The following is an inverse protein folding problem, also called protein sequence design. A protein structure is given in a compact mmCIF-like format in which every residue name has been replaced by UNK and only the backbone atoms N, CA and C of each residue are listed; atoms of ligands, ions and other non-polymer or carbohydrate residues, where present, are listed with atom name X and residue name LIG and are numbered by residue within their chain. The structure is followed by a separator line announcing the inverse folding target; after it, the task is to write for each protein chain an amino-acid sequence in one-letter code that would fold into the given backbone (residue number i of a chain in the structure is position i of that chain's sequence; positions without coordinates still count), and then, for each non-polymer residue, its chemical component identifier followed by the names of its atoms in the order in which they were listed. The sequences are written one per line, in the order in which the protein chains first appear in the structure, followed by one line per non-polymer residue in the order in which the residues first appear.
data_IF_978243763476
#
_entry.id   IF_978243763476
#
_cell.length_a   1.000
_cell.length_b   1.000
_cell.length_c   1.000
_cell.angle_alpha   90.00
_cell.angle_beta   90.00
_cell.angle_gamma   90.00
#
_symmetry.space_group_name_H-M   'P 1'
#
loop_
_entity.id
_entity.type
_entity.pdbx_description
1 polymer ?
#
# COMPACT_ATOMS: atom_id res chain seq x y z
N UNK A 1 35.82 5.34 19.65
CA UNK A 1 34.36 5.21 19.05
C UNK A 1 33.46 6.72 19.65
N UNK A 2 33.37 7.45 18.47
CA UNK A 2 32.57 8.74 18.58
C UNK A 2 31.08 8.48 19.01
N UNK A 3 30.79 9.34 20.12
CA UNK A 3 30.15 9.07 20.96
C UNK A 3 28.52 9.57 20.05
N UNK A 4 28.97 10.19 18.84
CA UNK A 4 27.74 10.65 17.97
C UNK A 4 27.62 9.30 17.05
N UNK A 5 28.19 8.35 17.24
CA UNK A 5 27.68 7.34 16.06
C UNK A 5 26.83 6.37 16.66
N UNK A 6 26.97 6.24 18.20
CA UNK A 6 26.24 5.53 18.52
C UNK A 6 24.16 6.06 19.01
N UNK A 7 24.55 7.17 18.90
CA UNK A 7 23.74 8.52 18.75
C UNK A 7 22.54 8.55 17.60
N UNK A 8 23.57 8.34 16.52
CA UNK A 8 22.72 8.58 14.82
C UNK A 8 21.91 7.16 14.83
N UNK A 9 22.57 6.26 15.52
CA UNK A 9 22.61 4.46 15.38
C UNK A 9 21.21 4.70 15.77
N UNK A 10 20.90 4.88 16.97
CA UNK A 10 19.76 4.97 17.31
C UNK A 10 18.58 6.07 17.25
N UNK A 11 19.36 6.81 16.28
CA UNK A 11 18.45 7.49 15.85
C UNK A 11 17.70 6.97 14.18
N UNK A 12 18.54 6.65 13.54
CA UNK A 12 18.41 6.27 12.42
C UNK A 12 17.23 5.00 12.77
N UNK A 13 17.59 4.27 13.57
CA UNK A 13 16.57 2.54 14.20
C UNK A 13 15.08 3.94 14.45
N UNK A 14 14.86 4.96 15.72
CA UNK A 14 14.08 5.22 15.76
C UNK A 14 13.15 5.94 14.89
N UNK A 15 13.87 6.41 13.80
CA UNK A 15 13.23 6.82 12.63
C UNK A 15 12.36 6.18 11.72
N UNK A 16 12.70 4.82 11.46
CA UNK A 16 12.50 3.60 11.04
C UNK A 16 11.14 2.72 11.76
N UNK A 17 11.36 2.91 13.03
CA UNK A 17 9.45 2.57 13.62
C UNK A 17 8.81 3.70 14.07
N UNK A 18 9.10 5.15 14.45
CA UNK A 18 8.13 5.81 14.93
C UNK A 18 7.46 6.39 14.12
N UNK A 19 8.14 7.11 13.35
CA UNK A 19 7.43 7.95 11.76
C UNK A 19 7.06 7.08 10.86
N UNK A 20 8.04 6.03 10.03
CA UNK A 20 7.81 5.66 9.14
C UNK A 20 7.15 4.35 9.54
N UNK A 21 7.51 3.56 10.43
CA UNK A 21 6.93 1.98 11.02
C UNK A 21 5.26 2.46 11.26
N UNK A 22 4.76 3.39 11.92
CA UNK A 22 3.53 3.74 12.43
C UNK A 22 3.03 3.96 10.64
N UNK A 23 3.23 5.16 10.27
CA UNK A 23 2.70 5.24 8.61
C UNK A 23 2.09 4.04 7.75
N UNK A 24 3.29 3.13 7.73
CA UNK A 24 3.55 1.57 7.32
C UNK A 24 2.18 1.07 7.89
N UNK A 25 1.85 0.63 8.94
CA UNK A 25 1.19 0.12 9.55
C UNK A 25 -0.47 0.71 9.09
N UNK A 26 -0.56 2.00 9.63
CA UNK A 26 -2.05 2.39 8.91
C UNK A 26 -2.06 2.96 7.51
N UNK A 27 -0.79 2.51 6.48
CA UNK A 27 -1.11 2.86 5.34
C UNK A 27 -1.33 0.97 5.03
N UNK A 28 -0.84 0.26 5.59
CA UNK A 28 -1.24 -1.28 4.90
C UNK A 28 -2.28 -1.28 5.15
N UNK A 29 -3.17 -1.26 7.01
CA UNK A 29 -4.57 -0.76 7.23
C UNK A 29 -5.75 -0.22 6.52
N UNK A 30 -5.44 0.57 5.69
CA UNK A 30 -6.26 1.12 5.00
C UNK A 30 -6.42 0.47 3.33
N UNK A 31 -5.50 0.23 2.63
CA UNK A 31 -4.96 -0.18 1.67
C UNK A 31 -5.83 -1.87 1.75
N UNK A 32 -5.70 -2.59 2.34
CA UNK A 32 -5.66 -3.88 2.81
C UNK A 32 -7.59 -3.55 3.13
N UNK A 33 -8.22 -2.69 3.47
CA UNK A 33 -9.75 -2.67 3.36
C UNK A 33 -10.39 -2.78 2.48
N UNK A 34 -9.93 -2.71 1.25
CA UNK A 34 -9.93 -3.18 -0.01
C UNK A 34 -11.08 -5.11 0.37
N UNK A 35 -10.37 -5.62 0.56
CA UNK A 35 -10.92 -6.96 1.19
C UNK A 35 -11.90 -7.25 2.29
N UNK A 36 -11.85 -6.35 3.10
CA UNK A 36 -12.50 -6.82 4.61
C UNK A 36 -13.39 -5.31 4.57
N UNK A 37 -13.24 -4.68 4.22
CA UNK A 37 -13.78 -3.06 4.21
C UNK A 37 -15.20 -3.50 4.54
N UNK A 38 -16.00 -3.93 3.67
CA UNK A 38 -17.57 -4.14 3.70
C UNK A 38 -17.94 -4.76 4.96
N UNK A 39 -17.22 -5.56 5.60
CA UNK A 39 -17.77 -6.04 7.21
C UNK A 39 -17.64 -4.81 8.42
N UNK A 40 -17.23 -3.74 7.89
CA UNK A 40 -16.88 -2.78 8.83
C UNK A 40 -18.00 -1.39 8.67
N UNK A 41 -18.68 -2.11 7.29
CA UNK A 41 -19.48 -0.54 6.81
C UNK A 41 -21.13 -0.91 7.68
N UNK A 42 -21.68 0.23 7.72
CA UNK A 42 -23.04 0.44 8.83
C UNK A 42 -24.05 0.98 7.61
N UNK A 43 -25.55 0.75 8.15
CA UNK A 43 -26.57 2.22 7.22
C UNK A 43 -26.68 1.72 5.97
N UNK A 44 -26.94 2.97 5.09
CA UNK A 44 -26.79 2.48 3.49
C UNK A 44 -25.65 1.89 2.82
N UNK A 45 -24.69 1.28 3.29
CA UNK A 45 -23.74 0.54 2.50
C UNK A 45 -24.11 -0.98 2.50
N UNK A 46 -25.06 -1.40 3.63
CA UNK A 46 -25.18 -2.81 4.06
C UNK A 46 -25.29 -3.70 2.72
N UNK A 47 -26.21 -3.23 1.52
CA UNK A 47 -26.64 -4.19 0.45
C UNK A 47 -25.58 -3.94 -0.06
N UNK A 48 -24.26 -3.58 -0.42
CA UNK A 48 -23.31 -3.64 -1.32
C UNK A 48 -22.63 -5.01 -1.17
N UNK A 49 -22.56 -5.65 -2.03
CA UNK A 49 -21.42 -6.73 -2.17
C UNK A 49 -20.18 -6.29 -1.41
N UNK A 50 -19.22 -7.87 -1.27
CA UNK A 50 -17.81 -7.80 -1.17
C UNK A 50 -16.92 -6.75 -1.37
N UNK A 51 -16.99 -6.68 -2.16
CA UNK A 51 -16.10 -6.35 -3.56
C UNK A 51 -16.77 -4.76 -3.26
N UNK A 52 -18.10 -3.96 -3.76
CA UNK A 52 -18.35 -3.07 -3.30
C UNK A 52 -18.37 -2.40 -2.33
N UNK A 53 -18.40 -3.05 -0.98
CA UNK A 53 -17.80 -2.80 0.13
C UNK A 53 -16.86 -2.51 0.19
N UNK A 54 -16.04 -3.11 -0.35
CA UNK A 54 -14.23 -2.73 0.12
C UNK A 54 -13.86 -1.39 -0.80
N UNK A 55 -14.32 -1.02 -1.80
CA UNK A 55 -14.50 -0.07 -2.56
C UNK A 55 -14.82 0.77 -1.93
N UNK A 56 -16.02 1.12 -1.23
CA UNK A 56 -16.48 2.43 -0.54
C UNK A 56 -16.10 2.33 0.87
N UNK A 57 -15.35 1.23 1.47
CA UNK A 57 -15.11 2.10 3.03
C UNK A 57 -13.45 2.16 2.63
N UNK A 58 -12.68 2.07 1.54
CA UNK A 58 -11.30 2.36 0.92
C UNK A 58 -11.66 3.76 0.74
N UNK A 59 -12.57 3.90 -0.34
CA UNK A 59 -12.87 5.38 -0.90
C UNK A 59 -12.94 6.63 0.12
N UNK A 60 -14.12 6.06 1.36
CA UNK A 60 -14.00 6.90 2.57
C UNK A 60 -13.09 7.20 3.12
N UNK A 61 -12.29 6.08 3.19
CA UNK A 61 -11.15 6.30 4.51
C UNK A 61 -10.24 7.20 3.53
N UNK A 62 -9.72 6.95 2.48
CA UNK A 62 -8.88 7.96 1.89
C UNK A 62 -9.66 9.73 1.61
N UNK A 63 -10.68 9.56 1.56
CA UNK A 63 -11.15 10.99 1.68
C UNK A 63 -11.10 11.51 2.89
N UNK A 64 -11.58 10.79 3.77
CA UNK A 64 -11.57 11.37 5.18
C UNK A 64 -10.09 11.66 5.92
N UNK A 65 -9.26 11.40 5.20
CA UNK A 65 -7.62 11.12 5.18
C UNK A 65 -7.09 12.60 4.66
N UNK A 66 -7.81 12.90 3.75
CA UNK A 66 -7.23 13.85 2.61
C UNK A 66 -7.75 15.22 3.35
N UNK A 67 -9.36 15.19 3.73
CA UNK A 67 -10.47 16.50 3.86
C UNK A 67 -10.29 16.91 5.84
N UNK A 68 -10.27 15.26 6.67
CA UNK A 68 -10.77 15.59 7.74
C UNK A 68 -9.06 15.56 8.95
N UNK A 69 -8.04 14.69 8.06
CA UNK A 69 -6.50 14.66 9.01
C UNK A 69 -6.17 16.27 9.01
N UNK A 70 -6.52 17.09 10.45
CA UNK A 70 -5.86 18.75 10.17
C UNK A 70 -4.19 18.53 10.01
N UNK A 71 -3.59 19.45 9.81
CA UNK A 71 -2.22 19.57 9.57
C UNK A 71 -1.79 18.55 8.47
N UNK A 72 -2.74 17.79 8.18
CA UNK A 72 -2.02 16.53 6.61
C UNK A 72 -0.62 17.09 6.33
N UNK A 73 -0.30 18.32 5.75
CA UNK A 73 0.94 18.64 5.46
C UNK A 73 2.41 18.56 6.16
N UNK A 74 1.90 18.67 7.53
CA UNK A 74 2.79 18.79 8.51
C UNK A 74 3.09 16.93 8.77
N UNK A 75 2.67 16.14 8.93
CA UNK A 75 3.12 15.12 8.85
C UNK A 75 3.16 14.40 8.17
N UNK A 76 3.06 14.87 6.65
CA UNK A 76 4.14 14.77 4.90
C UNK A 76 5.19 14.82 5.12
N UNK A 77 5.72 16.74 5.54
CA UNK A 77 6.99 17.12 6.00
C UNK A 77 7.66 16.09 7.11
N UNK A 78 7.27 15.50 8.06
CA UNK A 78 7.77 14.76 8.85
C UNK A 78 7.87 13.41 8.96
N UNK A 79 7.01 12.89 8.00
CA UNK A 79 7.37 11.62 6.86
C UNK A 79 8.08 11.80 6.18
N UNK A 80 8.76 12.38 5.53
CA UNK A 80 9.39 13.11 4.42
C UNK A 80 11.13 12.74 5.09
N UNK A 81 10.77 13.94 6.22
CA UNK A 81 12.08 14.23 7.03
C UNK A 81 12.62 12.90 7.10
N UNK A 82 12.28 12.31 7.78
CA UNK A 82 12.35 10.92 8.13
C UNK A 82 12.96 9.64 7.31
N UNK A 83 12.12 9.61 6.20
CA UNK A 83 12.78 9.18 5.46
C UNK A 83 13.80 9.58 4.48
N UNK A 84 14.13 10.77 4.43
CA UNK A 84 15.15 10.89 3.81
C UNK A 84 16.53 10.58 5.09
N UNK A 85 16.21 10.84 6.58
CA UNK A 85 17.25 10.97 7.11
C UNK A 85 17.55 9.32 6.93
N UNK A 86 16.88 8.60 7.69
CA UNK A 86 16.80 7.13 7.70
C UNK A 86 17.64 6.24 6.59
N UNK A 87 16.78 6.74 5.31
CA UNK A 87 17.61 6.30 3.90
C UNK A 87 19.20 6.63 3.74
N UNK A 88 19.48 7.84 3.89
CA UNK A 88 20.70 8.60 4.00
C UNK A 88 21.85 7.95 4.98
N UNK A 89 21.22 8.11 6.58
CA UNK A 89 22.44 7.14 7.09
C UNK A 89 22.11 5.58 6.94
N UNK A 90 20.81 5.24 6.08
CA UNK A 90 20.99 3.79 5.96
C UNK A 90 21.89 3.15 4.90
N UNK A 91 22.13 3.96 3.98
CA UNK A 91 22.77 3.83 2.82
C UNK A 91 24.84 4.10 3.09
N UNK A 92 24.75 5.04 4.27
CA UNK A 92 26.12 5.16 4.79
C UNK A 92 26.34 3.94 5.57
N UNK A 93 25.36 3.54 6.13
CA UNK A 93 26.19 2.19 7.05
C UNK A 93 25.94 0.96 6.26
N UNK A 94 25.48 1.14 5.12
CA UNK A 94 25.51 -0.02 4.08
C UNK A 94 27.04 -0.22 3.68
N UNK A 95 27.24 0.95 2.61
CA UNK A 95 28.36 1.16 2.36
C UNK A 95 29.58 1.12 3.01
N UNK A 96 29.82 1.94 4.39
CA UNK A 96 30.46 1.41 5.33
C UNK A 96 30.50 0.58 6.40
N UNK A 97 29.96 -0.12 6.84
CA UNK A 97 29.81 -1.56 7.08
C UNK A 97 30.73 -2.69 6.38
N UNK A 98 30.95 -3.19 7.16
CA UNK A 98 32.04 -4.81 6.61
C UNK A 98 31.13 -5.86 6.29
N UNK A 99 31.42 -6.60 5.58
CA UNK A 99 30.64 -7.73 4.62
C UNK A 99 30.90 -9.04 5.98
N UNK A 100 30.31 -9.43 6.83
CA UNK A 100 30.51 -10.75 7.66
C UNK A 100 30.07 -11.70 7.42
N UNK A 101 29.71 -12.58 6.04
CA UNK A 101 29.09 -13.08 5.86
C UNK A 101 29.70 -14.29 5.31
N UNK A 102 31.05 -14.08 4.87
CA UNK A 102 32.15 -15.19 4.16
C UNK A 102 32.29 -15.54 6.17
N UNK A 103 32.57 -14.86 6.91
CA UNK A 103 33.47 -15.23 7.87
C UNK A 103 32.70 -15.66 9.21
N UNK A 104 31.49 -15.70 8.74
CA UNK A 104 30.65 -16.26 10.14
C UNK A 104 28.85 -16.61 9.51
N UNK A 105 29.44 -17.85 8.94
CA UNK A 105 28.25 -18.73 8.09
C UNK A 105 27.16 -18.84 9.63
N UNK A 106 26.42 -18.05 10.17
CA UNK A 106 25.63 -18.29 11.26
C UNK A 106 24.24 -18.16 10.55
N UNK A 107 23.22 -18.88 11.10
CA UNK A 107 21.74 -18.51 10.33
C UNK A 107 21.36 -16.97 10.30
N UNK A 108 21.63 -16.25 11.34
CA UNK A 108 21.41 -14.96 11.13
C UNK A 108 22.61 -13.97 10.19
N UNK A 109 23.24 -14.34 9.53
CA UNK A 109 23.96 -13.89 8.65
C UNK A 109 23.02 -13.32 7.10
N UNK A 110 22.36 -14.08 6.49
CA UNK A 110 21.44 -13.93 5.59
C UNK A 110 20.34 -12.65 6.22
N UNK A 111 20.16 -12.81 7.10
CA UNK A 111 18.88 -11.61 7.58
C UNK A 111 19.96 -10.48 7.59
N UNK A 112 20.64 -9.57 8.21
CA UNK A 112 21.90 -8.87 7.93
C UNK A 112 21.72 -8.38 6.54
N UNK A 113 22.12 -9.67 5.50
CA UNK A 113 22.68 -9.17 3.80
C UNK A 113 21.04 -8.82 3.81
N UNK A 114 19.74 -9.41 3.89
CA UNK A 114 18.79 -9.17 3.27
C UNK A 114 18.05 -8.02 4.10
N UNK A 115 18.32 -7.40 5.28
CA UNK A 115 17.77 -5.88 5.76
C UNK A 115 19.41 -5.20 4.82
N UNK A 116 19.83 -5.17 4.39
CA UNK A 116 20.74 -4.20 3.69
C UNK A 116 19.89 -4.44 1.87
N UNK A 117 19.69 -5.24 1.62
CA UNK A 117 19.22 -5.23 0.31
C UNK A 117 17.94 -4.80 0.27
N UNK A 118 17.25 -5.01 0.96
CA UNK A 118 15.52 -4.96 1.24
C UNK A 118 16.00 -3.14 1.34
N UNK A 119 16.64 -2.53 2.05
CA UNK A 119 16.56 -0.86 1.93
C UNK A 119 17.12 -0.97 0.82
N UNK A 120 18.53 -1.17 0.34
CA UNK A 120 18.28 -0.65 -1.40
C UNK A 120 17.02 -0.72 -1.62
N UNK A 121 16.60 -1.71 -2.17
CA UNK A 121 15.24 -1.70 -2.92
C UNK A 121 14.46 -0.96 -2.63
N UNK A 122 14.38 -0.96 -1.12
CA UNK A 122 13.09 -0.12 -0.55
C UNK A 122 12.74 1.30 -0.38
N UNK A 123 14.06 2.01 -0.93
CA UNK A 123 14.43 3.47 -1.31
C UNK A 123 13.86 3.70 -2.74
N UNK A 124 13.80 2.42 -3.91
CA UNK A 124 13.45 2.67 -5.35
C UNK A 124 12.17 2.45 -5.43
N UNK A 125 11.41 1.62 -4.39
CA UNK A 125 10.12 1.12 -4.58
C UNK A 125 9.57 2.52 -4.02
N UNK A 126 10.41 3.12 -3.08
CA UNK A 126 9.15 4.40 -2.37
C UNK A 126 9.30 5.37 -3.27
N UNK A 127 10.27 5.68 -3.78
CA UNK A 127 10.50 6.57 -5.31
C UNK A 127 9.60 6.25 -6.07
N UNK A 128 9.62 5.40 -6.48
CA UNK A 128 8.78 4.89 -7.24
C UNK A 128 7.08 5.11 -7.52
N UNK A 129 7.23 4.26 -5.88
CA UNK A 129 5.60 4.72 -5.60
C UNK A 129 5.06 6.05 -5.11
N UNK A 130 5.79 6.50 -4.46
CA UNK A 130 5.30 8.10 -4.11
C UNK A 130 5.18 9.02 -6.06
N UNK A 131 6.23 8.88 -6.93
CA UNK A 131 6.21 9.35 -7.87
C UNK A 131 5.51 9.51 -8.83
N UNK A 132 5.16 7.98 -9.07
CA UNK A 132 3.79 7.66 -9.72
C UNK A 132 2.60 7.21 -9.03
N UNK A 133 2.29 7.35 -7.74
CA UNK A 133 0.82 8.06 -6.93
C UNK A 133 0.57 8.93 -6.48
N UNK A 134 1.86 10.21 -6.04
CA UNK A 134 1.90 11.25 -5.41
C UNK A 134 1.79 11.90 -6.42
N UNK A 135 2.97 12.11 -6.78
CA UNK A 135 3.29 13.51 -8.13
C UNK A 135 2.54 13.08 -9.15
N UNK A 136 1.95 12.02 -9.83
CA UNK A 136 1.37 11.96 -10.81
C UNK A 136 2.54 11.73 -11.92
N UNK A 137 3.49 10.94 -11.48
CA UNK A 137 4.64 11.26 -12.66
C UNK A 137 4.18 10.05 -13.42
N UNK A 138 3.33 9.74 -14.46
CA UNK A 138 2.58 8.97 -15.34
C UNK A 138 3.56 8.29 -16.35
N UNK A 139 4.65 9.33 -16.88
CA UNK A 139 5.98 8.71 -17.60
C UNK A 139 6.80 8.04 -17.21
N UNK A 140 6.73 7.38 -15.42
CA UNK A 140 7.21 6.35 -15.12
C UNK A 140 6.75 5.19 -15.36
N UNK A 141 5.40 5.16 -15.40
CA UNK A 141 4.53 3.60 -15.43
C UNK A 141 4.38 3.53 -16.47
N UNK A 142 4.97 1.89 -16.86
CA UNK A 142 4.75 1.39 -18.29
C UNK A 142 3.80 0.94 -18.95
N UNK A 143 3.37 1.00 -20.31
CA UNK A 143 4.05 1.56 -21.51
C UNK A 143 4.75 2.96 -21.36
N UNK A 144 5.12 3.78 -20.02
CA UNK A 144 5.06 4.78 -20.38
C UNK A 144 5.10 5.86 -21.50
N UNK A 145 3.50 5.89 -21.63
CA UNK A 145 2.65 7.03 -22.36
C UNK A 145 1.62 7.38 -21.07
N UNK A 146 1.02 7.52 -21.67
CA UNK A 146 -0.34 8.87 -20.86
C UNK A 146 -1.15 7.59 -20.23
N UNK A 147 -0.68 7.19 -18.80
CA UNK A 147 -1.84 6.86 -18.28
C UNK A 147 -2.50 7.65 -17.22
N UNK A 148 -3.56 7.42 -16.59
CA UNK A 148 -4.25 8.61 -15.38
C UNK A 148 -3.34 8.35 -14.42
N UNK A 149 -3.46 9.30 -13.91
CA UNK A 149 -3.27 9.40 -12.61
C UNK A 149 -4.12 8.92 -12.04
N UNK A 150 -3.26 8.89 -10.60
CA UNK A 150 -3.34 8.39 -9.07
C UNK A 150 -4.76 9.34 -9.15
N UNK A 151 -5.92 9.33 -8.59
CA UNK A 151 -6.85 10.40 -7.66
C UNK A 151 -7.17 10.35 -6.61
N UNK A 152 -6.90 11.33 -5.33
CA UNK A 152 -7.77 10.69 -4.38
C UNK A 152 -9.29 10.69 -4.33
N UNK A 153 -9.81 11.40 -5.16
CA UNK A 153 -11.19 11.44 -5.71
C UNK A 153 -11.88 10.42 -5.90
N UNK A 154 -10.80 9.42 -6.81
CA UNK A 154 -10.74 7.99 -7.68
C UNK A 154 -10.23 7.32 -6.91
N UNK A 155 -10.00 7.10 -5.46
CA UNK A 155 -8.58 6.45 -5.29
C UNK A 155 -8.67 4.86 -5.88
N UNK A 156 -9.79 3.85 -5.31
CA UNK A 156 -9.59 2.95 -5.79
C UNK A 156 -9.80 2.29 -7.20
N UNK A 157 -10.48 2.88 -8.39
CA UNK A 157 -10.68 2.61 -9.58
C UNK A 157 -9.35 3.07 -10.11
N UNK A 158 -8.88 4.52 -9.99
CA UNK A 158 -7.17 5.07 -10.45
C UNK A 158 -6.34 4.16 -10.03
N UNK A 159 -6.29 3.46 -8.53
CA UNK A 159 -5.30 2.71 -8.35
C UNK A 159 -5.52 1.07 -8.86
N UNK A 160 -6.68 0.92 -9.14
CA UNK A 160 -7.13 -0.69 -9.87
C UNK A 160 -5.91 -0.28 -11.53
N UNK A 161 -6.92 0.74 -12.11
CA UNK A 161 -5.85 0.85 -13.65
C UNK A 161 -4.49 0.95 -13.62
N UNK A 162 -3.70 1.67 -12.35
CA UNK A 162 -2.45 1.90 -12.25
C UNK A 162 -1.72 0.34 -12.23
N UNK A 163 -2.54 -0.66 -11.74
CA UNK A 163 -1.92 -1.96 -11.02
C UNK A 163 -2.37 -2.80 -12.48
N UNK A 164 -3.37 -2.90 -12.99
CA UNK A 164 -3.87 -3.49 -14.56
C UNK A 164 -3.50 -3.13 -15.39
N UNK A 165 -2.74 -1.98 -15.65
CA UNK A 165 -2.40 -1.25 -17.01
C UNK A 165 -3.09 -0.28 -17.78
N UNK A 166 -4.07 -0.33 -17.36
CA UNK A 166 -5.37 0.19 -17.91
C UNK A 166 -6.71 -0.35 -17.34
N UNK A 167 -7.63 0.08 -18.11
CA UNK A 167 -9.23 -0.04 -17.49
C UNK A 167 -9.79 -1.41 -17.92
N UNK A 168 -9.05 -1.87 -18.65
CA UNK A 168 -9.51 -3.42 -19.46
C UNK A 168 -9.18 -4.85 -18.29
N UNK A 169 -8.88 -5.50 -19.20
CA UNK A 169 -7.81 -6.65 -18.62
C UNK A 169 -7.02 -6.51 -18.09
N UNK A 170 -5.95 -7.40 -17.46
CA UNK A 170 -4.66 -7.17 -17.32
C UNK A 170 -3.89 -7.18 -18.36
N UNK A 171 -3.05 -6.17 -18.20
CA UNK A 171 -2.17 -5.91 -19.92
C UNK A 171 -0.95 -6.10 -18.76
N UNK A 172 0.13 -6.84 -20.27
CA UNK A 172 1.41 -7.62 -19.78
C UNK A 172 2.25 -6.49 -18.54
N UNK A 173 2.05 -5.29 -18.99
CA UNK A 173 2.22 -3.90 -17.87
C UNK A 173 2.18 -3.95 -16.68
N UNK A 174 0.82 -3.89 -16.89
CA UNK A 174 -0.06 -4.42 -15.37
C UNK A 174 0.15 -5.48 -14.50
N UNK A 175 0.41 -6.38 -14.84
CA UNK A 175 0.88 -7.50 -14.25
C UNK A 175 2.73 -7.40 -13.90
N UNK A 176 3.45 -6.52 -15.09
CA UNK A 176 4.94 -6.61 -14.24
C UNK A 176 4.96 -5.36 -13.50
N UNK A 177 4.16 -4.32 -13.38
CA UNK A 177 3.83 -3.45 -12.36
C UNK A 177 2.92 -3.76 -10.93
N UNK A 178 2.52 -4.76 -11.11
CA UNK A 178 1.54 -5.51 -9.91
C UNK A 178 2.59 -6.59 -9.22
N UNK A 179 3.80 -7.12 -10.11
CA UNK A 179 4.95 -7.92 -9.84
C UNK A 179 5.98 -6.93 -8.95
N UNK A 180 6.29 -6.19 -9.59
CA UNK A 180 7.41 -5.21 -8.74
C UNK A 180 6.84 -4.66 -7.37
N UNK A 181 4.94 -4.12 -7.26
CA UNK A 181 4.74 -3.75 -5.88
C UNK A 181 4.54 -5.24 -5.55
N UNK A 182 4.26 -6.07 -5.48
CA UNK A 182 4.77 -7.23 -4.72
C UNK A 182 6.00 -7.64 -4.10
N UNK A 183 7.05 -7.01 -4.70
CA UNK A 183 8.48 -8.06 -4.30
C UNK A 183 8.57 -6.22 -3.53
N UNK A 184 8.50 -5.20 -3.73
CA UNK A 184 8.50 -4.29 -3.31
C UNK A 184 7.90 -3.62 -1.29
N UNK A 185 6.61 -4.35 -1.63
CA UNK A 185 5.81 -4.58 -0.48
C UNK A 185 6.48 -5.22 0.24
N UNK A 186 7.00 -6.49 -0.10
CA UNK A 186 7.53 -7.96 0.82
C UNK A 186 8.50 -7.41 1.39
N UNK A 187 9.56 -6.64 0.71
CA UNK A 187 11.42 -6.26 1.01
C UNK A 187 10.72 -5.50 2.06
N UNK A 188 10.14 -4.09 2.06
CA UNK A 188 9.86 -3.21 2.81
C UNK A 188 9.31 -3.51 4.41
N UNK A 189 8.39 -4.87 4.13
CA UNK A 189 7.38 -5.31 5.20
C UNK A 189 8.92 -6.11 5.74
N UNK A 190 9.57 -7.19 5.35
CA UNK A 190 10.48 -7.78 6.00
C UNK A 190 11.83 -6.57 6.55
N UNK A 191 11.61 -5.71 5.51
CA UNK A 191 12.94 -4.65 6.11
C UNK A 191 12.84 -4.17 7.96
N UNK A 192 11.33 -3.29 7.73
CA UNK A 192 10.83 -3.33 9.30
C UNK A 192 10.51 -4.60 9.99
N UNK A 193 9.77 -5.29 10.05
CA UNK A 193 9.71 -6.42 10.76
C UNK A 193 11.04 -6.85 11.54
N UNK A 194 12.21 -7.15 10.63
CA UNK A 194 13.25 -7.41 10.96
C UNK A 194 14.34 -6.15 11.52
N UNK A 195 14.06 -5.20 10.93
CA UNK A 195 14.46 -3.97 11.56
C UNK A 195 13.98 -3.31 13.57
N UNK A 196 12.40 -3.60 13.15
CA UNK A 196 12.38 -3.59 14.96
C UNK A 196 12.58 -4.89 15.50
N UNK A 197 13.40 -6.09 15.21
CA UNK A 197 13.55 -7.20 15.98
C UNK A 197 15.13 -6.10 16.45
N UNK A 198 16.16 -5.87 15.34
CA UNK A 198 17.13 -5.73 15.46
C UNK A 198 17.45 -4.28 16.41
N UNK A 199 16.53 -2.89 16.32
CA UNK A 199 16.36 -2.17 17.08
C UNK A 199 16.16 -1.86 18.92
N UNK A 200 14.91 -3.77 18.91
CA UNK A 200 15.49 -3.68 20.59
C UNK A 200 16.46 -4.07 20.99
N UNK A 201 17.09 -4.75 20.00
CA UNK A 201 18.79 -5.08 20.70
C UNK A 201 19.77 -4.15 20.74
N UNK A 202 19.64 -3.02 19.89
CA UNK A 202 20.70 -1.91 19.68
C UNK A 202 19.87 -0.86 21.08
N UNK A 203 18.61 -1.26 21.20
CA UNK A 203 18.11 -0.05 22.56
C UNK A 203 18.53 -0.93 23.85
N UNK A 204 19.26 -1.95 24.09
CA UNK A 204 19.35 -2.60 25.42
C UNK A 204 17.78 -3.41 25.83
N UNK A 205 16.70 -3.34 25.20
CA UNK A 205 15.13 -3.97 25.54
C UNK A 205 15.42 -5.27 25.55
N UNK A 206 16.79 -5.52 24.73
CA UNK A 206 16.24 -7.68 24.75
C UNK A 206 17.87 -7.80 24.27
N UNK A 207 18.21 -8.05 25.97
CA UNK A 207 19.81 -8.34 26.10
C UNK A 207 19.63 -9.72 26.13
N UNK A 208 18.97 -10.50 26.81
CA UNK A 208 19.45 -12.46 26.83
C UNK A 208 18.97 -12.54 25.63
N UNK A 209 19.71 -14.01 25.01
CA UNK A 209 19.14 -14.59 23.68
C UNK A 209 17.63 -15.08 24.02
N UNK A 210 17.15 -15.43 25.14
CA UNK A 210 16.05 -15.79 25.53
C UNK A 210 14.76 -14.89 24.87
N UNK A 211 15.05 -13.77 25.61
CA UNK A 211 14.41 -12.08 25.13
C UNK A 211 14.60 -12.16 23.86
N UNK A 212 15.76 -12.08 23.30
CA UNK A 212 15.31 -11.77 21.55
C UNK A 212 14.93 -12.59 20.48
N UNK A 213 14.80 -14.26 21.30
CA UNK A 213 14.04 -15.21 20.43
C UNK A 213 12.71 -14.74 20.71
N UNK A 214 12.57 -14.66 22.10
CA UNK A 214 11.24 -14.86 22.03
C UNK A 214 10.20 -12.81 21.40
N UNK A 215 11.46 -11.93 21.66
CA UNK A 215 10.79 -11.12 20.56
C UNK A 215 10.68 -11.04 19.14
N UNK A 216 11.69 -12.21 18.87
CA UNK A 216 11.42 -12.34 17.86
C UNK A 216 10.41 -13.39 16.67
N UNK A 217 10.12 -13.54 17.38
CA UNK A 217 8.80 -14.15 17.35
C UNK A 217 7.28 -13.02 17.39
N UNK A 218 7.09 -12.19 18.32
CA UNK A 218 6.56 -11.03 18.36
C UNK A 218 6.54 -10.35 16.77
N UNK A 219 8.23 -9.90 16.49
CA UNK A 219 8.42 -9.22 15.05
C UNK A 219 7.96 -9.95 13.75
N UNK A 220 8.13 -11.33 14.07
CA UNK A 220 7.64 -12.39 12.79
C UNK A 220 5.92 -12.29 12.62
N UNK A 221 5.16 -12.94 13.91
CA UNK A 221 3.95 -12.38 14.12
C UNK A 221 3.32 -11.45 13.04
N UNK A 222 3.85 -9.69 13.54
CA UNK A 222 3.63 -8.63 13.37
C UNK A 222 3.73 -8.52 11.64
N UNK A 223 5.10 -8.79 11.28
CA UNK A 223 5.58 -9.12 10.08
C UNK A 223 4.42 -9.98 9.18
N UNK A 224 4.15 -11.00 9.30
CA UNK A 224 3.42 -12.19 8.56
C UNK A 224 1.79 -11.22 8.19
N UNK A 225 1.61 -10.83 9.70
CA UNK A 225 0.36 -10.25 8.96
C UNK A 225 0.29 -8.66 8.38
N UNK A 226 1.15 -8.03 8.42
CA UNK A 226 1.63 -6.95 7.62
C UNK A 226 1.34 -7.40 6.16
N UNK A 227 2.02 -8.57 6.00
CA UNK A 227 2.74 -9.52 4.55
C UNK A 227 1.22 -9.92 4.21
N UNK A 228 0.53 -10.44 5.12
CA UNK A 228 -0.89 -10.65 4.35
C UNK A 228 -1.75 -9.32 3.94
N UNK A 229 -2.14 -8.78 4.98
CA UNK A 229 -2.43 -7.09 4.39
C UNK A 229 -1.69 -6.29 3.19
N UNK A 230 -0.85 -6.42 3.18
CA UNK A 230 0.22 -5.67 1.72
C UNK A 230 -0.02 -6.55 0.52
N UNK A 231 -0.08 -8.25 0.50
CA UNK A 231 0.12 -9.02 -0.59
C UNK A 231 -1.55 -9.22 -0.99
N UNK A 232 -2.51 -8.44 -0.07
CA UNK A 232 -4.03 -8.95 -0.17
C UNK A 232 -4.41 -7.48 -0.51
N UNK A 233 -3.60 -6.22 -0.63
CA UNK A 233 -4.04 -5.02 -1.02
C UNK A 233 -3.73 -5.20 -2.36
N UNK A 234 -2.40 -5.51 -2.88
CA UNK A 234 -1.70 -5.78 -4.31
C UNK A 234 -2.85 -6.50 -4.95
N UNK A 235 -3.53 -8.02 -4.46
CA UNK A 235 -4.49 -8.86 -5.29
C UNK A 235 -5.59 -7.61 -5.51
N UNK A 236 -6.04 -7.62 -4.39
CA UNK A 236 -7.33 -6.42 -4.29
C UNK A 236 -7.81 -5.37 -5.06
N UNK A 237 -6.32 -4.57 -5.47
CA UNK A 237 -6.73 -3.43 -6.51
C UNK A 237 -6.81 -4.05 -8.29
N UNK A 238 -5.02 -5.46 -7.95
CA UNK A 238 -4.93 -5.75 -9.02
C UNK A 238 -6.81 -6.38 -9.67
N UNK A 239 -6.83 -7.06 -8.96
CA UNK A 239 -8.45 -8.01 -9.41
C UNK A 239 -9.64 -6.87 -9.90
N UNK A 240 -9.29 -5.89 -9.07
CA UNK A 240 -11.04 -5.10 -9.30
C UNK A 240 -10.25 -4.16 -10.89
N UNK A 241 -11.92 -4.64 -11.43
CA UNK A 241 -11.96 -3.63 -12.38
C UNK A 241 -12.19 -2.10 -12.24
N UNK A 242 -11.77 -1.05 -12.81
CA UNK A 242 -11.72 0.41 -12.67
C UNK A 242 -13.55 0.76 -13.01
N UNK A 243 -13.58 -0.02 -14.02
CA UNK A 243 -15.52 0.02 -14.17
C UNK A 243 -16.34 -0.12 -13.16
N UNK A 244 -15.99 -1.46 -12.35
CA UNK A 244 -16.86 -1.74 -11.44
C UNK A 244 -16.46 -1.09 -9.68
N UNK A 245 -15.53 -0.42 -9.48
CA UNK A 245 -15.00 0.57 -8.50
C UNK A 245 -15.94 2.29 -8.90
N UNK A 246 -15.39 2.22 -9.88
CA UNK A 246 -16.12 4.02 -10.61
C UNK A 246 -17.79 4.32 -10.11
N UNK A 247 -18.55 3.87 -10.63
CA UNK A 247 -20.26 3.97 -9.82
C UNK A 247 -19.91 3.80 -8.19
N UNK A 248 -19.42 2.99 -7.53
CA UNK A 248 -18.98 2.64 -5.98
C UNK A 248 -19.08 4.50 -5.73
N UNK A 249 -17.83 4.86 -5.99
CA UNK A 249 -17.07 6.05 -5.98
C UNK A 249 -18.23 7.32 -6.36
N UNK A 250 -18.39 6.91 -7.48
CA UNK A 250 -19.80 7.79 -7.85
C UNK A 250 -20.67 8.13 -6.71
N UNK A 251 -21.62 7.11 -6.22
CA UNK A 251 -22.44 6.62 -4.79
C UNK A 251 -21.43 7.40 -3.40
N UNK A 252 -20.56 7.77 -3.62
CA UNK A 252 -20.00 8.03 -2.23
C UNK A 252 -20.09 9.50 -2.28
N UNK A 253 -19.63 10.09 -3.31
CA UNK A 253 -19.39 11.40 -3.81
C UNK A 253 -21.12 11.94 -3.91
N UNK A 254 -22.54 11.49 -3.84
CA UNK A 254 -23.41 11.45 -4.02
C UNK A 254 -23.68 12.12 -5.89
N UNK A 255 -22.72 11.84 -6.34
CA UNK A 255 -22.79 11.73 -8.12
C UNK A 255 -23.47 11.02 -8.47
N UNK A 256 -24.64 11.26 -8.34
CA UNK A 256 -26.15 10.77 -8.37
C UNK A 256 -25.83 9.64 -10.22
N UNK A 257 -26.10 8.51 -10.63
CA UNK A 257 -26.09 8.26 -12.23
C UNK A 257 -27.36 8.66 -12.81
N UNK A 258 -27.34 9.15 -13.80
CA UNK A 258 -28.46 9.83 -14.27
C UNK A 258 -29.59 8.77 -13.88
N UNK A 259 -30.82 8.78 -13.03
CA UNK A 259 -31.82 7.85 -12.99
C UNK A 259 -32.06 7.48 -14.56
N UNK A 260 -32.03 6.20 -15.45
CA UNK A 260 -32.44 5.94 -16.03
C UNK A 260 -34.18 5.95 -15.80
N UNK A 261 -35.15 6.70 -16.24
CA UNK A 261 -36.31 6.31 -15.74
C UNK A 261 -36.84 4.89 -15.85
N UNK A 262 -37.20 4.23 -14.96
CA UNK A 262 -37.87 3.17 -14.77
C UNK A 262 -38.61 2.91 -15.52
N UNK A 263 -39.27 3.70 -16.99
CA UNK A 263 -40.01 3.45 -17.82
C UNK A 263 -39.63 2.93 -19.27
N UNK A 264 -38.38 2.80 -19.55
CA UNK A 264 -37.92 2.55 -21.08
C UNK A 264 -37.89 0.81 -21.16
N UNK A 265 -37.94 0.28 -20.56
CA UNK A 265 -37.72 -1.20 -20.57
C UNK A 265 -39.04 -1.92 -20.55
N UNK A 266 -40.40 -0.96 -20.32
CA UNK A 266 -41.92 -1.46 -20.82
C UNK A 266 -42.36 -0.77 -21.97
N UNK A 267 -41.86 0.09 -22.26
CA UNK A 267 -42.34 0.28 -23.36
C UNK A 267 -41.66 0.01 -24.88
N UNK A 268 -40.72 -0.72 -25.26
CA UNK A 268 -40.06 -1.84 -26.35
C UNK A 268 -40.93 -2.91 -25.98
N UNK A 269 -41.12 -3.54 -25.03
CA UNK A 269 -41.96 -4.89 -24.97
C UNK A 269 -43.54 -4.96 -25.49
N UNK A 270 -44.05 -3.26 -25.66
CA UNK A 270 -45.56 -3.23 -25.76
C UNK A 270 -45.68 -2.89 -27.05
N UNK A 271 -44.02 -2.20 -27.96
CA UNK A 271 -44.45 -1.80 -29.43
C UNK A 271 -44.21 -3.70 -29.84
N UNK A 272 -43.74 -4.34 -29.91
CA UNK A 272 -43.17 -5.46 -30.44
C UNK A 272 -44.70 -6.45 -29.81
N UNK A 273 -45.10 -6.88 -29.25
CA UNK A 273 -46.21 -7.42 -29.18
C UNK A 273 -47.77 -7.12 -29.90
N UNK A 274 -47.61 -5.77 -30.28
CA UNK A 274 -48.56 -5.05 -31.37
C UNK A 274 -48.49 -4.85 -32.83
N UNK A 275 -47.13 -5.44 -33.03
CA UNK A 275 -46.99 -5.84 -34.35
C UNK A 275 -47.39 -7.30 -35.36
N UNK A 276 -47.31 -8.25 -34.66
CA UNK A 276 -47.57 -9.76 -34.69
C UNK A 276 -48.92 -9.67 -34.70
N UNK A 277 -50.25 -9.07 -34.21
CA UNK A 277 -51.11 -9.34 -34.49
C UNK A 277 -52.10 -8.63 -35.84
N UNK A 278 -51.76 -8.82 -36.76
CA UNK A 278 -52.31 -7.99 -37.98
C UNK A 278 -51.72 -8.18 -38.88
N UNK A 279 -52.18 -9.78 -39.39
CA UNK A 279 -52.66 -9.87 -40.46
C UNK A 279 -53.66 -10.77 -40.70
#
# INVERSE_FOLDING_TARGET
MDRNYHLLRRLHSLTGIVPIGVFLINHLLTNSSILWGKYALRGEYEGLSVREGGVAYFAKEVTWINTQIPHLLLIEITLWSAIAFHSILGLYYAMTGKGNVSRYAYQSNWRYTLQRISGYIGILFIFYHVATLRWGWTFLVPPFDSSIPWSAEYSASTLASALRGGNGDITFWGFAVSAFYFLGVSLLVFHFANGLWTAAITWGLTISTKAQKRWGYVCAGLGASMMLMAWGSVIGFMTLKPGDAKPVEDRIKGVEPPVEPVGSMTAQATVQSKSVSGV
#
